data_IF_187707272945
#
_entry.id   IF_187707272945
#
_cell.length_a   1.000
_cell.length_b   1.000
_cell.length_c   1.000
_cell.angle_alpha   90.00
_cell.angle_beta   90.00
_cell.angle_gamma   90.00
#
_symmetry.space_group_name_H-M   'P 1'
#
loop_
_entity.id
_entity.type
_entity.pdbx_description
1 polymer ?
#
# COMPACT_ATOMS: atom_id res chain seq x y z
N UNK A 1 9.20 -1.16 -21.25
CA UNK A 1 8.61 -0.76 -20.54
C UNK A 1 8.74 -0.61 -18.99
N UNK A 2 9.49 0.54 -18.40
CA UNK A 2 10.01 1.12 -17.44
C UNK A 2 9.58 0.37 -15.89
N UNK A 3 9.99 -0.15 -15.32
CA UNK A 3 9.95 -0.42 -13.71
C UNK A 3 10.60 0.59 -12.83
N UNK A 4 9.56 1.44 -12.74
CA UNK A 4 10.63 2.32 -11.35
C UNK A 4 10.55 1.92 -9.77
N UNK A 5 11.69 1.41 -9.41
CA UNK A 5 11.93 0.94 -8.06
C UNK A 5 12.68 2.03 -7.25
N UNK A 6 11.65 2.52 -6.22
CA UNK A 6 12.07 3.94 -5.40
C UNK A 6 11.82 3.08 -3.95
N UNK A 7 13.20 3.11 -3.01
CA UNK A 7 13.39 2.99 -1.66
C UNK A 7 12.84 4.49 -0.74
N UNK A 8 11.67 4.22 -0.49
CA UNK A 8 11.46 5.48 0.54
C UNK A 8 11.45 5.44 1.98
N UNK A 9 11.92 6.07 2.74
CA UNK A 9 12.61 5.91 4.13
C UNK A 9 11.95 6.40 5.17
N UNK A 10 11.17 6.28 6.36
CA UNK A 10 10.28 6.87 6.82
C UNK A 10 10.33 5.98 8.62
N UNK A 11 10.35 6.84 9.35
CA UNK A 11 11.12 6.70 10.81
C UNK A 11 11.82 5.05 11.16
N UNK A 12 12.63 5.41 10.53
CA UNK A 12 13.91 3.83 10.26
C UNK A 12 13.45 2.69 9.65
N UNK A 13 12.37 2.86 8.85
CA UNK A 13 12.18 1.85 7.63
C UNK A 13 12.05 2.20 6.58
N UNK A 14 12.66 1.14 5.47
CA UNK A 14 13.20 1.36 4.20
C UNK A 14 11.78 0.85 3.72
N UNK A 15 11.23 1.67 2.49
CA UNK A 15 9.81 0.63 2.08
C UNK A 15 10.03 0.60 0.76
N UNK A 16 10.12 -0.85 0.19
CA UNK A 16 10.34 -0.62 -1.45
C UNK A 16 9.00 -0.88 -2.23
N UNK A 17 9.01 0.43 -3.04
CA UNK A 17 7.69 1.07 -3.77
C UNK A 17 8.17 0.62 -5.57
N UNK A 18 7.12 -0.22 -6.06
CA UNK A 18 7.54 -0.67 -7.06
C UNK A 18 6.26 -0.03 -7.92
N UNK A 19 6.69 0.39 -8.75
CA UNK A 19 5.81 0.69 -10.19
C UNK A 19 5.39 0.01 -11.22
N UNK A 20 4.35 -0.87 -10.87
CA UNK A 20 3.41 -1.91 -11.62
C UNK A 20 4.77 -3.32 -11.76
N UNK A 21 4.69 -3.91 -10.94
CA UNK A 21 4.82 -5.37 -11.10
C UNK A 21 6.38 -6.54 -10.94
N UNK A 22 7.03 -5.65 -9.94
CA UNK A 22 9.22 -6.01 -10.32
C UNK A 22 9.54 -7.06 -9.32
N UNK A 23 8.50 -7.31 -8.36
CA UNK A 23 8.71 -8.72 -7.63
C UNK A 23 8.30 -10.26 -7.97
N UNK A 24 8.67 -10.74 -8.17
CA UNK A 24 8.44 -12.42 -7.53
C UNK A 24 7.36 -12.63 -6.52
N UNK A 25 6.32 -13.31 -7.00
CA UNK A 25 4.99 -13.78 -5.77
C UNK A 25 5.88 -14.54 -4.64
N UNK A 26 7.22 -15.02 -4.93
CA UNK A 26 7.40 -15.86 -3.71
C UNK A 26 7.81 -14.83 -2.80
N UNK A 27 8.57 -13.68 -2.98
CA UNK A 27 9.64 -12.51 -2.36
C UNK A 27 8.55 -11.92 -1.59
N UNK A 28 7.47 -11.45 -2.30
CA UNK A 28 6.60 -10.75 -1.33
C UNK A 28 5.48 -11.81 -0.58
N UNK A 29 5.37 -13.27 -0.67
CA UNK A 29 4.37 -13.46 0.17
C UNK A 29 4.39 -13.60 1.84
N UNK A 30 5.30 -13.01 2.29
CA UNK A 30 5.37 -12.36 3.68
C UNK A 30 5.59 -11.29 4.01
N UNK A 31 5.22 -10.12 2.82
CA UNK A 31 5.65 -8.92 3.02
C UNK A 31 4.26 -8.28 3.15
N UNK A 32 3.60 -7.09 4.30
CA UNK A 32 2.79 -7.08 4.53
C UNK A 32 2.49 -5.16 3.03
N UNK A 33 1.22 -5.36 2.97
CA UNK A 33 0.46 -4.70 2.06
C UNK A 33 -0.12 -3.13 2.01
N UNK A 34 0.39 -2.51 2.21
CA UNK A 34 -0.25 -1.36 1.85
C UNK A 34 -0.96 -0.92 0.83
N UNK A 35 -2.26 -0.36 0.60
CA UNK A 35 -2.70 -0.26 -0.50
C UNK A 35 -3.03 1.44 -0.15
N UNK A 36 -3.05 2.20 -1.44
CA UNK A 36 -3.22 3.88 -1.08
C UNK A 36 -4.43 3.70 -1.69
N UNK A 37 -5.61 4.12 -1.73
CA UNK A 37 -7.24 4.77 -3.10
C UNK A 37 -6.89 6.08 -2.62
N UNK A 38 -5.88 6.74 -3.11
CA UNK A 38 -5.96 8.23 -3.67
C UNK A 38 -6.57 8.40 -4.49
N UNK A 39 -6.61 10.01 -4.37
CA UNK A 39 -6.98 10.78 -5.50
C UNK A 39 -8.71 11.32 -4.76
N UNK A 40 -8.93 10.67 -3.63
CA UNK A 40 -10.39 10.93 -3.00
C UNK A 40 -11.02 12.54 -2.97
N UNK A 41 -10.18 13.32 -3.11
CA UNK A 41 -10.69 14.45 -3.65
C UNK A 41 -11.57 14.80 -5.04
N UNK A 42 -11.02 14.01 -5.94
CA UNK A 42 -11.71 13.67 -7.46
C UNK A 42 -13.52 13.49 -7.24
N UNK A 43 -14.19 14.15 -7.76
CA UNK A 43 -15.41 13.47 -8.12
C UNK A 43 -15.18 12.06 -9.15
N UNK A 44 -16.25 11.40 -8.55
CA UNK A 44 -15.96 9.74 -9.20
C UNK A 44 -15.07 9.14 -8.79
N UNK A 45 -14.26 9.74 -7.63
CA UNK A 45 -13.20 8.55 -7.03
C UNK A 45 -13.73 7.38 -6.24
N UNK A 46 -13.14 6.33 -6.30
CA UNK A 46 -13.54 5.08 -6.26
C UNK A 46 -13.43 4.86 -4.60
N UNK A 47 -14.03 4.47 -3.60
CA UNK A 47 -14.10 4.77 -2.49
C UNK A 47 -13.48 3.24 -1.96
N UNK A 48 -12.71 2.68 -0.77
CA UNK A 48 -11.75 2.08 -0.70
C UNK A 48 -12.89 0.64 -0.80
N UNK A 49 -13.44 0.35 -0.60
CA UNK A 49 -14.49 -0.98 -0.97
C UNK A 49 -14.43 -1.15 -2.19
N UNK A 50 -14.90 -0.25 -3.45
CA UNK A 50 -14.70 -0.64 -4.14
C UNK A 50 -13.20 -0.78 -4.85
N UNK A 51 -12.43 -0.24 -4.85
CA UNK A 51 -11.27 -0.86 -5.01
C UNK A 51 -10.65 -2.36 -4.31
N UNK A 52 -10.89 -2.43 -3.35
CA UNK A 52 -10.43 -3.64 -2.45
C UNK A 52 -11.66 -4.99 -3.35
N UNK A 53 -12.78 -4.66 -3.97
CA UNK A 53 -13.30 -5.60 -4.76
C UNK A 53 -12.32 -6.01 -6.19
N UNK A 54 -12.16 -4.33 -6.67
CA UNK A 54 -11.85 -4.60 -7.84
C UNK A 54 -10.32 -5.12 -8.21
N UNK A 55 -9.50 -4.77 -7.04
CA UNK A 55 -8.03 -5.53 -6.75
C UNK A 55 -8.27 -7.00 -6.48
N UNK A 56 -9.23 -7.23 -5.94
CA UNK A 56 -9.76 -8.61 -5.63
C UNK A 56 -8.65 -9.10 -4.37
N UNK A 57 -8.56 -7.84 -3.43
CA UNK A 57 -7.66 -7.90 -1.81
C UNK A 57 -8.27 -9.42 -0.80
N UNK A 58 -9.48 -9.27 -1.14
CA UNK A 58 -10.48 -10.58 -0.47
C UNK A 58 -9.77 -11.14 -0.76
N UNK A 59 -9.41 -11.90 -1.93
CA UNK A 59 -8.52 -13.53 -1.84
C UNK A 59 -6.88 -13.62 -1.65
N UNK A 60 -6.43 -12.25 -0.52
CA UNK A 60 -5.16 -12.59 -0.26
C UNK A 60 -4.61 -12.81 1.19
N UNK A 61 -5.82 -13.84 1.40
CA UNK A 61 -5.99 -14.71 2.90
C UNK A 61 -4.88 -14.40 4.01
N UNK A 62 -3.44 -14.70 3.19
CA UNK A 62 -2.40 -14.92 3.73
C UNK A 62 -1.69 -13.87 3.78
N UNK A 63 -1.97 -12.77 3.57
CA UNK A 63 -0.81 -11.42 3.45
C UNK A 63 -1.61 -10.69 3.88
N UNK A 64 -1.13 -10.11 5.10
CA UNK A 64 -1.47 -8.68 5.97
C UNK A 64 -1.19 -7.70 4.95
N UNK A 65 -2.78 -7.14 4.87
CA UNK A 65 -3.01 -5.90 3.81
C UNK A 65 -3.96 -4.83 4.65
N UNK A 66 -3.97 -3.68 3.68
CA UNK A 66 -4.90 -2.59 4.58
C UNK A 66 -4.77 -1.41 3.55
N UNK A 67 -6.00 -1.10 3.40
CA UNK A 67 -6.72 -0.12 2.30
C UNK A 67 -6.72 1.06 3.13
N UNK A 68 -6.03 2.62 2.50
CA UNK A 68 -6.44 3.80 3.27
C UNK A 68 -6.72 4.39 1.88
N UNK A 69 -7.76 5.29 2.47
CA UNK A 69 -8.28 6.45 1.75
C UNK A 69 -7.40 7.84 1.93
N UNK A 70 -7.23 8.44 0.89
CA UNK A 70 -5.71 9.32 0.85
C UNK A 70 -5.91 10.37 -0.59
N UNK A 71 -5.76 11.13 -0.02
CA UNK A 71 -5.43 12.45 -0.88
C UNK A 71 -4.32 12.92 -1.04
N UNK A 72 -3.00 12.64 -1.80
CA UNK A 72 -1.91 13.01 -1.83
C UNK A 72 -1.47 14.31 -1.71
N UNK A 73 -2.30 15.29 -2.57
CA UNK A 73 -2.05 17.01 -2.55
C UNK A 73 -2.28 17.44 -1.18
N UNK A 74 -3.14 17.29 -0.14
CA UNK A 74 -3.11 17.40 0.97
C UNK A 74 -2.55 17.29 2.08
N UNK A 75 -2.60 15.74 1.67
CA UNK A 75 -1.28 15.02 2.53
C UNK A 75 -2.54 13.97 3.24
N UNK A 76 -4.01 14.28 3.48
CA UNK A 76 -5.06 13.08 4.21
C UNK A 76 -4.80 12.16 3.85
N UNK A 77 -4.66 11.14 4.57
CA UNK A 77 -4.82 9.77 4.92
C UNK A 77 -3.23 9.06 4.59
N UNK A 78 -2.35 10.10 4.51
CA UNK A 78 -0.70 9.05 4.17
C UNK A 78 -0.38 8.75 5.80
N UNK A 79 -0.63 9.71 6.51
CA UNK A 79 0.17 9.47 7.56
C UNK A 79 -1.06 8.09 8.67
N UNK A 80 -2.06 7.92 8.42
CA UNK A 80 -2.87 7.11 9.40
C UNK A 80 -2.06 5.59 8.32
N UNK A 81 -2.15 5.38 7.17
CA UNK A 81 -1.49 4.52 6.34
C UNK A 81 0.06 4.13 6.43
N UNK A 82 0.89 5.13 6.37
CA UNK A 82 1.81 4.88 6.90
C UNK A 82 2.06 4.44 8.65
N UNK A 83 1.38 4.93 9.71
CA UNK A 83 0.96 4.24 11.11
C UNK A 83 0.84 3.41 11.50
N UNK A 84 -0.37 2.63 10.20
CA UNK A 84 -0.46 1.37 10.19
C UNK A 84 0.38 0.25 9.77
N UNK A 85 1.49 0.93 8.40
CA UNK A 85 2.68 -0.26 7.70
C UNK A 85 3.77 -0.16 8.87
N UNK A 86 3.94 1.03 9.58
CA UNK A 86 4.76 0.75 10.94
C UNK A 86 4.66 -0.24 11.68
N UNK A 87 3.29 -0.23 12.21
CA UNK A 87 2.98 -1.02 13.27
C UNK A 87 3.02 -2.39 13.08
N UNK A 88 2.79 -3.07 11.72
CA UNK A 88 2.27 -4.42 11.01
C UNK A 88 3.73 -4.69 10.48
N UNK A 89 4.67 -4.00 10.41
CA UNK A 89 6.00 -4.55 9.80
C UNK A 89 6.99 -4.60 10.98
N UNK A 90 6.45 -4.13 12.28
CA UNK A 90 7.88 -4.00 13.65
C UNK A 90 7.47 -6.02 14.03
N UNK A 91 7.16 -6.68 13.44
CA UNK A 91 7.77 -8.10 13.88
C UNK A 91 8.10 -8.96 12.74
N UNK A 92 9.86 -8.72 12.68
CA UNK A 92 10.56 -9.71 12.21
C UNK A 92 11.36 -9.71 13.47
N UNK A 93 11.97 -11.18 14.21
CA UNK A 93 12.89 -11.02 14.85
C UNK A 93 14.25 -11.43 13.56
#
# INVERSE_FOLDING_TARGET
MGFNVETVEYKNISFTVWDVGGQDKDELRDAVLLVFANKQDLPNAMNAAEITDKLGLHSLRQRHWYIQSTCATSGEGLYEGLDWLSNNIANKP
#
